data_IF_408946938213
#
_entry.id   IF_408946938213
#
_cell.length_a   1.000
_cell.length_b   1.000
_cell.length_c   1.000
_cell.angle_alpha   90.00
_cell.angle_beta   90.00
_cell.angle_gamma   90.00
#
_symmetry.space_group_name_H-M   'P 1'
#
loop_
_entity.id
_entity.type
_entity.pdbx_description
1 polymer ?
#
# COMPACT_ATOMS: atom_id res chain seq x y z
N UNK A 1 30.70 14.22 2.17
CA UNK A 1 29.90 12.87 2.71
C UNK A 1 28.69 13.27 2.76
N UNK A 2 27.66 14.01 1.84
CA UNK A 2 26.51 14.57 1.86
C UNK A 2 25.75 13.36 2.64
N UNK A 3 25.34 13.69 3.64
CA UNK A 3 24.27 13.34 4.51
C UNK A 3 22.98 12.45 3.95
N UNK A 4 22.76 11.23 4.27
CA UNK A 4 21.10 10.78 3.78
C UNK A 4 20.02 11.94 4.53
N UNK A 5 19.51 11.61 3.55
CA UNK A 5 17.85 13.09 4.03
C UNK A 5 17.55 12.34 5.14
N UNK A 6 17.17 13.24 6.05
CA UNK A 6 16.56 12.90 7.45
C UNK A 6 15.08 12.48 7.75
N UNK A 7 14.70 11.66 6.65
CA UNK A 7 13.48 11.28 6.81
C UNK A 7 12.99 10.10 5.41
N UNK A 8 14.35 9.38 5.65
CA UNK A 8 14.11 7.53 5.02
C UNK A 8 14.27 7.03 6.03
N UNK A 9 13.79 6.03 5.98
CA UNK A 9 13.79 4.85 6.56
C UNK A 9 15.11 3.76 6.08
N UNK A 10 15.46 2.07 7.01
CA UNK A 10 16.90 1.96 6.55
C UNK A 10 16.75 1.13 5.36
N UNK A 11 15.73 1.17 4.87
CA UNK A 11 15.42 0.79 2.91
C UNK A 11 15.75 1.69 2.21
N UNK A 12 16.24 3.00 3.13
CA UNK A 12 16.62 4.07 2.33
C UNK A 12 15.63 5.03 1.54
N UNK A 13 14.19 4.65 1.91
CA UNK A 13 12.81 5.33 1.23
C UNK A 13 12.12 6.16 2.00
N UNK A 14 12.08 7.19 1.61
CA UNK A 14 10.63 8.28 2.21
C UNK A 14 9.51 7.65 2.37
N UNK A 15 8.34 8.00 3.35
CA UNK A 15 7.05 7.74 3.76
C UNK A 15 6.18 7.68 2.09
N UNK A 16 6.51 9.01 1.46
CA UNK A 16 5.58 9.36 0.07
C UNK A 16 5.86 7.97 -0.44
N UNK A 17 7.08 7.22 -0.54
CA UNK A 17 7.81 6.18 -2.22
C UNK A 17 6.32 4.99 -1.26
N UNK A 18 5.87 5.24 -0.43
CA UNK A 18 4.95 4.30 0.44
C UNK A 18 3.48 4.33 -0.51
N UNK A 19 3.50 6.00 -0.95
CA UNK A 19 1.76 6.11 -1.50
C UNK A 19 1.05 5.62 -2.74
N UNK A 20 0.47 4.81 -2.65
CA UNK A 20 -0.68 4.65 -3.81
C UNK A 20 -0.73 5.97 -4.92
N UNK A 21 -1.95 5.85 -6.09
CA UNK A 21 -2.57 6.73 -6.62
C UNK A 21 -3.54 7.57 -5.48
N UNK A 22 -3.83 8.61 -6.19
CA UNK A 22 -5.38 9.30 -5.16
C UNK A 22 -6.58 8.21 -5.21
N UNK A 23 -6.79 8.78 -4.20
CA UNK A 23 -8.32 7.76 -4.07
C UNK A 23 -9.46 8.25 -4.29
N UNK A 24 -10.29 7.69 -4.58
CA UNK A 24 -11.43 7.71 -5.63
C UNK A 24 -12.66 7.32 -5.20
N UNK A 25 -12.56 6.84 -3.53
CA UNK A 25 -13.39 6.91 -2.30
C UNK A 25 -13.42 8.17 -1.75
N UNK A 26 -14.84 7.83 -1.14
CA UNK A 26 -16.02 8.99 -0.52
C UNK A 26 -14.87 10.00 0.21
N UNK A 27 -15.37 11.34 0.22
CA UNK A 27 -14.53 12.38 1.31
C UNK A 27 -14.97 11.09 3.09
N UNK A 28 -13.96 11.19 3.74
CA UNK A 28 -14.53 10.35 5.31
C UNK A 28 -14.30 8.76 5.28
N UNK A 29 -14.22 8.37 4.09
CA UNK A 29 -14.10 7.04 4.24
C UNK A 29 -13.07 6.42 4.55
N UNK A 30 -13.14 5.19 5.80
CA UNK A 30 -12.40 4.25 6.21
C UNK A 30 -11.36 4.16 5.78
N UNK A 31 -11.43 3.67 4.83
CA UNK A 31 -11.12 2.91 3.98
C UNK A 31 -9.31 3.81 3.54
N UNK A 32 -9.38 4.81 3.36
CA UNK A 32 -8.61 5.53 3.73
C UNK A 32 -7.52 5.47 4.57
N UNK A 33 -8.26 5.66 5.79
CA UNK A 33 -7.45 5.81 6.88
C UNK A 33 -6.83 4.43 7.00
N UNK A 34 -7.35 3.17 6.82
CA UNK A 34 -6.66 1.67 6.68
C UNK A 34 -5.39 1.73 5.74
N UNK A 35 -5.54 2.78 4.57
CA UNK A 35 -4.44 2.85 3.52
C UNK A 35 -3.57 3.64 3.95
N UNK A 36 -3.43 4.79 4.93
CA UNK A 36 -2.51 5.01 5.57
C UNK A 36 -1.78 4.57 6.25
N UNK A 37 -2.76 3.57 7.45
CA UNK A 37 -1.90 2.52 8.21
C UNK A 37 -0.91 1.48 8.18
N UNK A 38 -1.36 0.77 6.85
CA UNK A 38 -0.93 0.46 6.20
C UNK A 38 0.85 0.61 4.87
N UNK A 39 0.58 2.07 4.70
CA UNK A 39 1.56 2.60 4.56
C UNK A 39 2.85 2.88 5.92
N UNK A 40 2.00 3.44 6.73
CA UNK A 40 2.71 3.87 7.96
C UNK A 40 3.81 2.53 8.35
N UNK A 41 2.94 1.59 8.56
CA UNK A 41 3.51 0.29 9.22
C UNK A 41 4.62 -0.66 8.08
N UNK A 42 4.44 -0.28 6.95
CA UNK A 42 5.25 -1.00 6.02
C UNK A 42 6.38 0.20 5.86
N UNK A 43 6.55 1.61 6.34
CA UNK A 43 7.31 2.48 6.53
C UNK A 43 8.34 1.94 7.46
N UNK A 44 7.90 2.11 8.71
CA UNK A 44 8.10 1.85 10.53
C UNK A 44 8.95 0.16 10.21
N UNK A 45 8.71 -0.87 9.23
CA UNK A 45 8.98 -1.73 9.03
C UNK A 45 10.18 -1.97 8.00
N UNK A 46 10.48 -0.95 7.64
CA UNK A 46 11.50 -1.15 6.78
C UNK A 46 11.80 -1.94 5.24
N UNK A 47 10.00 -2.15 5.00
CA UNK A 47 10.03 -3.18 4.34
C UNK A 47 10.18 -2.57 2.56
N UNK A 48 10.87 -3.10 1.62
CA UNK A 48 10.81 -2.68 -0.06
C UNK A 48 9.57 -2.92 -0.14
N UNK A 49 8.95 -2.16 -0.96
CA UNK A 49 7.47 -2.25 -1.41
C UNK A 49 7.00 -3.30 -2.76
N UNK A 50 8.59 -3.56 -3.02
CA UNK A 50 8.60 -4.63 -4.52
C UNK A 50 8.30 -5.99 -3.78
N UNK A 51 8.91 -5.75 -2.42
CA UNK A 51 8.47 -7.82 -1.79
C UNK A 51 7.22 -7.85 -1.35
N UNK A 52 6.46 -6.74 -1.56
CA UNK A 52 5.02 -7.03 -1.17
C UNK A 52 4.48 -7.75 -2.36
N UNK A 53 3.18 -8.47 -2.20
CA UNK A 53 2.16 -8.74 -3.01
C UNK A 53 0.48 -8.14 -2.42
N UNK A 54 0.04 -7.40 -3.18
CA UNK A 54 -1.29 -6.76 -2.78
C UNK A 54 -2.64 -7.80 -3.33
N UNK A 55 -3.50 -8.08 -2.83
CA UNK A 55 -4.73 -8.82 -3.15
C UNK A 55 -6.01 -8.76 -3.09
N UNK A 56 -7.15 -8.35 -3.63
CA UNK A 56 -8.33 -7.99 -3.35
C UNK A 56 -9.08 -8.68 -4.08
N UNK A 57 -10.22 -8.25 -4.13
CA UNK A 57 -11.78 -9.09 -4.42
C UNK A 57 -11.98 -7.94 -4.84
N UNK A 58 -13.68 -8.01 -4.85
CA UNK A 58 -14.38 -6.61 -5.60
C UNK A 58 -15.40 -6.11 -4.20
N UNK A 59 -15.15 -4.81 -4.63
CA UNK A 59 -15.88 -3.84 -3.53
C UNK A 59 -15.18 -2.50 -3.04
N UNK A 60 -15.44 -1.91 -2.52
CA UNK A 60 -14.75 -0.46 -2.35
C UNK A 60 -13.79 -0.74 -0.95
N UNK A 61 -13.38 -1.39 -0.41
CA UNK A 61 -12.39 -2.14 0.15
C UNK A 61 -11.07 -2.40 -0.65
N UNK A 62 -11.68 -3.57 -1.52
CA UNK A 62 -11.13 -4.00 -2.77
C UNK A 62 -10.02 -3.11 -3.82
N UNK A 63 -10.70 -1.91 -3.40
CA UNK A 63 -10.01 -0.60 -4.64
C UNK A 63 -9.20 -0.06 -3.37
N UNK A 64 -8.77 -0.73 -2.38
CA UNK A 64 -7.95 0.07 -1.77
C UNK A 64 -6.19 -0.57 -1.67
N UNK A 65 -5.96 -1.45 -2.76
CA UNK A 65 -4.53 -1.75 -3.00
C UNK A 65 -3.44 -0.77 -3.93
N UNK A 66 -4.95 0.20 -4.44
CA UNK A 66 -4.80 1.21 -5.66
C UNK A 66 -3.98 2.52 -4.80
N UNK A 67 -4.57 2.24 -3.83
CA UNK A 67 -4.27 3.80 -3.23
C UNK A 67 -2.96 3.75 -2.23
N UNK A 68 -2.42 2.71 -2.07
CA UNK A 68 -1.03 2.27 -1.06
C UNK A 68 0.15 1.74 -1.98
N UNK A 69 1.30 1.95 -1.84
CA UNK A 69 2.76 1.12 -2.37
C UNK A 69 2.35 1.04 -3.77
N UNK A 70 2.59 1.72 -4.96
CA UNK A 70 2.64 1.72 -6.16
C UNK A 70 3.45 0.87 -6.54
N UNK A 71 4.42 0.88 -6.14
CA UNK A 71 5.62 -0.16 -6.43
C UNK A 71 5.77 -1.17 -6.16
N UNK A 72 4.19 -1.75 -5.70
CA UNK A 72 3.97 -3.70 -5.30
C UNK A 72 3.42 -3.65 -6.76
N UNK A 73 3.24 -4.96 -6.50
CA UNK A 73 2.56 -5.90 -7.78
C UNK A 73 0.86 -6.42 -6.73
N UNK A 74 0.10 -5.96 -7.57
CA UNK A 74 -1.12 -6.07 -7.58
C UNK A 74 -2.31 -7.07 -7.91
N UNK A 75 -3.22 -7.66 -7.18
CA UNK A 75 -4.25 -8.67 -8.31
C UNK A 75 -5.26 -8.17 -7.58
N UNK A 76 -6.65 -8.18 -8.36
CA UNK A 76 -8.01 -7.90 -8.28
C UNK A 76 -8.49 -9.14 -8.60
N UNK A 77 -8.73 -9.45 -7.76
CA UNK A 77 -9.73 -10.85 -8.39
C UNK A 77 -11.34 -10.87 -8.13
N UNK A 78 -11.80 -12.34 -8.74
CA UNK A 78 -13.22 -12.03 -8.19
C UNK A 78 -14.04 -12.04 -6.77
N UNK A 79 -15.07 -11.37 -6.20
CA UNK A 79 -15.63 -11.29 -5.44
C UNK A 79 -15.62 -12.53 -4.93
N UNK A 80 -15.04 -12.40 -3.61
CA UNK A 80 -15.03 -13.70 -2.47
C UNK A 80 -14.12 -14.26 -2.95
N UNK A 81 -13.24 -14.61 -3.77
CA UNK A 81 -11.99 -15.21 -3.98
C UNK A 81 -10.85 -14.74 -3.87
N UNK A 82 -10.75 -13.93 -3.28
CA UNK A 82 -9.31 -13.44 -2.95
C UNK A 82 -8.27 -14.63 -2.54
N UNK A 83 -9.12 -14.76 -1.08
CA UNK A 83 -8.05 -15.78 0.04
C UNK A 83 -7.36 -17.29 -1.25
N UNK A 84 -8.18 -17.53 -2.22
CA UNK A 84 -8.33 -18.38 -2.86
C UNK A 84 -6.88 -18.49 -4.09
N UNK A 85 -7.14 -17.37 -4.50
CA UNK A 85 -6.07 -16.73 -5.47
C UNK A 85 -4.71 -16.81 -4.58
N UNK A 86 -4.48 -16.41 -3.66
CA UNK A 86 -3.46 -15.72 -3.09
C UNK A 86 -2.70 -17.04 -2.20
N UNK A 87 -3.42 -18.33 -2.00
CA UNK A 87 -2.59 -19.39 -1.66
C UNK A 87 -2.38 -20.59 -2.74
#
# INVERSE_FOLDING_TARGET
>A
MAGAPSNVNKAGLAKNDYRGNPTTLCQGCGHNSISNQIITALYEMDIVPEDVLKFSGIGCSSKSPTYFLNRTFGFNSLHGRMPSIAT
#
